data_IF_016093136829
#
_entry.id   IF_016093136829
#
_cell.length_a   1.000
_cell.length_b   1.000
_cell.length_c   1.000
_cell.angle_alpha   90.00
_cell.angle_beta   90.00
_cell.angle_gamma   90.00
#
_symmetry.space_group_name_H-M   'P 1'
#
loop_
_entity.id
_entity.type
_entity.pdbx_description
1 polymer ?
#
# COMPACT_ATOMS: atom_id res chain seq x y z
N UNK A 1 -19.33 -26.58 -43.35
CA UNK A 1 -18.77 -25.62 -44.29
C UNK A 1 -19.20 -24.27 -44.76
N UNK A 2 -20.89 -24.45 -45.44
CA UNK A 2 -21.80 -23.18 -45.58
C UNK A 2 -21.90 -22.71 -44.27
N UNK A 3 -21.99 -23.33 -42.93
CA UNK A 3 -22.67 -22.66 -41.58
C UNK A 3 -21.31 -22.08 -41.45
N UNK A 4 -20.22 -22.74 -41.74
CA UNK A 4 -19.31 -21.66 -41.00
C UNK A 4 -19.18 -20.22 -41.36
N UNK A 5 -19.60 -19.78 -42.56
CA UNK A 5 -18.96 -18.61 -43.46
C UNK A 5 -20.64 -17.61 -42.70
N UNK A 6 -22.17 -18.57 -42.61
CA UNK A 6 -22.46 -17.79 -42.47
C UNK A 6 -22.85 -16.64 -40.49
N UNK A 7 -22.01 -17.64 -40.01
CA UNK A 7 -21.17 -16.95 -38.44
C UNK A 7 -20.33 -15.62 -38.62
N UNK A 8 -19.67 -15.80 -39.28
CA UNK A 8 -18.68 -14.98 -39.69
C UNK A 8 -19.14 -13.66 -40.33
N UNK A 9 -20.64 -13.55 -41.00
CA UNK A 9 -21.38 -11.99 -41.40
C UNK A 9 -21.76 -11.93 -40.39
N UNK A 10 -22.65 -12.71 -39.53
CA UNK A 10 -23.06 -12.28 -38.04
C UNK A 10 -22.52 -12.31 -36.98
N UNK A 11 -21.14 -11.60 -36.89
CA UNK A 11 -20.78 -10.71 -35.37
C UNK A 11 -21.34 -9.64 -35.28
N UNK A 12 -21.92 -9.68 -34.49
CA UNK A 12 -22.50 -8.02 -33.79
C UNK A 12 -21.49 -7.09 -33.84
N UNK A 13 -21.88 -6.08 -34.14
CA UNK A 13 -20.94 -4.54 -34.94
C UNK A 13 -20.43 -4.15 -33.37
N UNK A 14 -20.99 -4.81 -32.24
CA UNK A 14 -20.84 -4.01 -30.55
C UNK A 14 -19.20 -5.30 -30.66
N UNK A 15 -18.63 -6.45 -31.26
CA UNK A 15 -17.23 -6.82 -30.93
C UNK A 15 -16.70 -6.25 -32.01
N UNK A 16 -16.43 -5.86 -33.18
CA UNK A 16 -15.73 -4.96 -34.45
C UNK A 16 -15.65 -3.52 -33.72
N UNK A 17 -16.59 -2.79 -32.99
CA UNK A 17 -16.49 -1.28 -32.14
C UNK A 17 -15.28 -1.69 -30.98
N UNK A 18 -15.67 -2.50 -30.51
CA UNK A 18 -14.53 -3.17 -29.09
C UNK A 18 -12.77 -3.10 -29.70
N UNK A 19 -12.93 -4.03 -30.27
CA UNK A 19 -11.38 -4.35 -31.54
C UNK A 19 -11.13 -3.27 -31.91
N UNK A 20 -11.62 -2.30 -32.57
CA UNK A 20 -11.45 -0.59 -32.48
C UNK A 20 -11.18 0.15 -31.71
N UNK A 21 -11.64 -0.10 -30.86
CA UNK A 21 -11.45 0.96 -29.46
C UNK A 21 -10.26 0.67 -28.77
N UNK A 22 -10.15 -0.70 -28.41
CA UNK A 22 -8.78 -1.65 -28.06
C UNK A 22 -7.84 -1.08 -28.97
N UNK A 23 -7.80 -1.06 -30.06
CA UNK A 23 -6.42 -1.20 -31.08
C UNK A 23 -6.44 0.26 -31.18
N UNK A 24 -7.09 1.81 -31.09
CA UNK A 24 -6.94 2.71 -31.18
C UNK A 24 -6.58 3.15 -29.59
N UNK A 25 -6.43 2.69 -29.06
CA UNK A 25 -5.52 2.84 -27.54
C UNK A 25 -4.75 2.77 -27.18
N UNK A 26 -3.98 1.48 -28.41
CA UNK A 26 -2.75 0.96 -28.43
C UNK A 26 -2.04 1.47 -28.92
N UNK A 27 -2.55 2.29 -30.53
CA UNK A 27 -2.23 3.23 -31.43
C UNK A 27 -1.52 4.48 -31.30
N UNK A 28 -2.28 5.09 -29.69
CA UNK A 28 -1.87 6.01 -29.09
C UNK A 28 -0.95 6.10 -28.11
N UNK A 29 0.20 6.08 -28.45
CA UNK A 29 1.09 5.92 -26.97
C UNK A 29 1.22 7.03 -26.11
N UNK A 30 1.60 6.52 -24.87
CA UNK A 30 0.84 6.95 -24.14
C UNK A 30 2.24 9.04 -23.70
N UNK A 31 1.28 9.68 -23.79
CA UNK A 31 2.16 10.86 -23.40
C UNK A 31 3.10 11.04 -22.69
N UNK A 32 4.36 11.53 -23.16
CA UNK A 32 5.76 11.65 -22.63
C UNK A 32 5.17 12.11 -20.51
N UNK A 33 4.15 13.08 -21.12
CA UNK A 33 4.18 14.01 -19.22
C UNK A 33 3.39 13.10 -18.85
N UNK A 34 2.39 11.74 -19.45
CA UNK A 34 1.52 11.04 -18.14
C UNK A 34 2.41 9.89 -17.87
N UNK A 35 3.70 9.32 -18.91
CA UNK A 35 5.06 8.63 -18.52
C UNK A 35 5.34 9.39 -17.07
N UNK A 36 5.58 10.50 -16.88
CA UNK A 36 6.51 11.42 -16.60
C UNK A 36 5.67 11.53 -14.87
N UNK A 37 4.36 11.49 -15.06
CA UNK A 37 3.62 11.59 -14.13
C UNK A 37 3.23 10.59 -13.31
N UNK A 38 3.45 9.04 -13.84
CA UNK A 38 3.27 7.83 -13.25
C UNK A 38 4.39 7.75 -12.62
N UNK A 39 5.88 8.01 -13.46
CA UNK A 39 7.07 7.51 -12.73
C UNK A 39 7.19 8.62 -11.40
N UNK A 40 6.56 9.77 -11.47
CA UNK A 40 6.93 10.21 -10.58
C UNK A 40 6.48 9.98 -9.49
N UNK A 41 4.99 10.18 -9.82
CA UNK A 41 4.13 9.56 -8.67
C UNK A 41 3.90 7.90 -8.02
N UNK A 42 4.57 7.05 -8.80
CA UNK A 42 4.83 5.46 -8.50
C UNK A 42 6.32 5.80 -8.04
N UNK A 43 7.24 6.41 -8.01
CA UNK A 43 8.70 6.39 -7.36
C UNK A 43 8.31 6.91 -6.02
N UNK A 44 7.55 8.18 -5.73
CA UNK A 44 7.13 8.67 -4.61
C UNK A 44 6.54 7.54 -3.68
N UNK A 45 5.47 6.60 -4.17
CA UNK A 45 4.64 6.02 -3.81
C UNK A 45 5.44 4.67 -2.81
N UNK A 46 6.61 3.94 -3.97
CA UNK A 46 7.60 3.06 -3.50
C UNK A 46 8.42 3.50 -2.60
N UNK A 47 8.75 4.81 -2.48
CA UNK A 47 10.11 5.16 -2.02
C UNK A 47 8.94 5.58 -0.16
N UNK A 48 7.40 5.87 -0.04
CA UNK A 48 7.33 6.22 1.19
C UNK A 48 6.34 5.04 1.75
N UNK A 49 5.94 3.88 0.71
CA UNK A 49 5.47 2.65 1.37
C UNK A 49 7.01 1.13 1.68
N UNK A 50 8.12 1.90 1.12
CA UNK A 50 9.08 1.32 1.27
C UNK A 50 9.78 1.61 2.93
N UNK A 51 9.97 2.96 2.64
CA UNK A 51 10.35 3.51 3.86
C UNK A 51 9.39 3.78 5.35
N UNK A 52 8.26 3.12 4.95
CA UNK A 52 7.17 3.09 5.82
C UNK A 52 7.22 1.78 6.67
N UNK A 53 7.34 0.58 5.77
CA UNK A 53 7.71 -1.20 5.92
C UNK A 53 8.80 -1.23 6.95
N UNK A 54 10.13 -0.48 6.07
CA UNK A 54 11.68 -0.67 7.10
C UNK A 54 11.48 0.11 8.19
N UNK A 55 10.54 1.26 8.09
CA UNK A 55 10.31 2.07 10.12
C UNK A 55 9.41 0.98 10.67
N UNK A 56 8.47 -0.03 10.14
CA UNK A 56 7.59 -0.88 11.12
C UNK A 56 8.53 -2.04 11.16
N UNK A 57 9.29 -2.47 10.44
CA UNK A 57 10.56 -3.54 10.75
C UNK A 57 10.87 -3.08 11.61
N UNK A 58 12.03 -1.59 11.58
CA UNK A 58 12.63 -1.49 12.52
C UNK A 58 12.57 -1.25 14.46
N UNK A 59 11.23 -0.89 14.20
CA UNK A 59 10.49 -0.89 15.50
C UNK A 59 9.93 -1.98 15.96
N UNK A 60 9.94 -3.23 14.97
CA UNK A 60 9.55 -4.81 15.59
C UNK A 60 11.40 -5.28 16.28
N UNK A 61 12.08 -4.94 15.28
CA UNK A 61 13.66 -5.44 15.76
C UNK A 61 14.17 -4.58 16.70
N UNK A 62 13.84 -3.29 17.02
CA UNK A 62 14.50 -2.31 17.95
C UNK A 62 13.80 -3.12 19.29
N UNK A 63 14.98 -2.93 20.51
CA UNK A 63 14.30 -3.13 21.69
C UNK A 63 13.72 -2.44 22.03
N UNK A 64 12.30 -2.33 22.81
CA UNK A 64 11.34 -1.57 23.25
C UNK A 64 12.52 -0.29 23.98
N UNK A 65 11.80 0.47 23.78
CA UNK A 65 12.76 1.71 23.83
C UNK A 65 12.37 1.83 25.16
N UNK A 66 13.41 1.04 26.17
CA UNK A 66 13.64 1.07 27.85
C UNK A 66 13.69 3.02 28.04
N UNK A 67 12.22 2.77 28.41
CA UNK A 67 11.84 3.68 29.60
C UNK A 67 13.16 3.84 30.81
N UNK A 68 13.92 4.92 30.59
CA UNK A 68 14.81 5.08 32.01
C UNK A 68 14.05 4.44 33.07
N UNK A 69 15.21 3.20 33.52
CA UNK A 69 14.14 2.10 34.39
C UNK A 69 14.11 3.53 35.75
N UNK A 70 12.64 3.60 36.17
CA UNK A 70 11.97 4.48 36.69
C UNK A 70 13.00 4.38 38.21
N UNK A 71 14.00 5.08 38.62
CA UNK A 71 14.56 4.65 40.06
C UNK A 71 13.65 4.18 41.00
N UNK A 72 13.75 3.35 42.09
CA UNK A 72 13.72 2.70 43.05
C UNK A 72 12.66 3.79 44.05
N UNK A 73 13.68 4.64 44.21
CA UNK A 73 12.60 6.33 44.74
C UNK A 73 11.79 6.85 44.24
N UNK A 74 11.90 6.73 42.82
CA UNK A 74 10.15 7.35 41.85
C UNK A 74 9.09 6.48 41.99
N UNK A 75 9.27 4.83 41.60
CA UNK A 75 8.42 3.84 41.80
C UNK A 75 7.70 4.19 43.24
N UNK A 76 8.61 4.06 44.42
CA UNK A 76 7.78 4.05 45.49
C UNK A 76 7.50 5.35 45.69
N UNK A 77 7.45 6.63 45.22
CA UNK A 77 6.94 7.95 45.76
C UNK A 77 5.45 7.36 44.59
N UNK A 78 5.59 7.02 43.43
CA UNK A 78 4.12 6.99 42.87
C UNK A 78 3.38 5.98 43.45
N UNK A 79 3.65 4.69 43.74
CA UNK A 79 2.85 3.77 44.46
C UNK A 79 2.46 4.80 45.75
N UNK A 80 3.06 5.03 46.75
CA UNK A 80 2.76 5.81 47.68
C UNK A 80 1.59 6.87 47.83
N UNK A 81 1.41 7.99 46.42
CA UNK A 81 0.83 8.48 45.64
C UNK A 81 -0.63 8.33 45.53
N UNK A 82 -0.30 7.19 44.72
CA UNK A 82 -1.85 6.31 44.36
C UNK A 82 -2.43 5.27 45.07
N UNK A 83 -1.96 4.93 46.25
CA UNK A 83 -2.31 4.82 47.44
C UNK A 83 -2.78 3.27 47.53
N UNK A 84 -1.90 2.42 46.45
CA UNK A 84 -1.86 1.23 46.08
C UNK A 84 -1.00 0.35 47.32
N UNK A 85 -1.66 0.01 48.14
CA UNK A 85 -1.63 -1.12 49.31
C UNK A 85 -0.18 -2.09 49.05
N UNK A 86 0.39 -2.42 49.76
CA UNK A 86 1.72 -3.54 49.32
C UNK A 86 0.75 -4.48 48.58
N UNK A 87 1.43 -5.06 47.62
CA UNK A 87 1.60 -6.64 47.40
C UNK A 87 1.61 -7.40 48.55
N UNK A 88 0.80 -7.36 49.95
CA UNK A 88 1.35 -8.49 50.79
C UNK A 88 0.29 -7.98 51.98
N UNK A 89 -0.98 -7.82 51.67
CA UNK A 89 -2.05 -8.00 52.86
C UNK A 89 -2.44 -9.44 52.40
#
# INVERSE_FOLDING_TARGET
>A
MEEDFEFADKVPPSFERMGNVIKDADAKGFNPGLIVLLLVVGLLLVFLVGNYALYVYAQKTLPPRKKKPVSKKKMKRERLKQGVSAPGE
#
